data_IF_388028965998
#
_entry.id   IF_388028965998
#
_cell.length_a   1.000
_cell.length_b   1.000
_cell.length_c   1.000
_cell.angle_alpha   90.00
_cell.angle_beta   90.00
_cell.angle_gamma   90.00
#
_symmetry.space_group_name_H-M   'P 1'
#
loop_
_entity.id
_entity.type
_entity.pdbx_description
1 polymer ?
#
# COMPACT_ATOMS: atom_id res chain seq x y z
N UNK A 1 -32.21 -14.73 2.85
CA UNK A 1 -32.21 -13.23 3.74
C UNK A 1 -32.75 -13.01 5.35
N UNK A 2 -33.76 -14.06 5.45
CA UNK A 2 -34.00 -13.84 7.30
C UNK A 2 -33.13 -14.19 7.68
N UNK A 3 -32.24 -15.51 7.71
CA UNK A 3 -31.86 -16.38 8.28
C UNK A 3 -30.30 -16.00 8.30
N UNK A 4 -29.79 -15.09 7.28
CA UNK A 4 -28.78 -14.07 7.05
C UNK A 4 -29.21 -13.00 8.26
N UNK A 5 -30.10 -12.46 8.18
CA UNK A 5 -30.19 -11.09 8.32
C UNK A 5 -30.27 -11.19 10.32
N UNK A 6 -30.70 -12.53 10.75
CA UNK A 6 -30.40 -13.37 12.43
C UNK A 6 -28.72 -13.51 12.89
N UNK A 7 -28.42 -13.93 11.40
CA UNK A 7 -26.70 -14.50 12.17
C UNK A 7 -26.28 -13.44 11.90
N UNK A 8 -26.00 -12.29 10.96
CA UNK A 8 -24.87 -11.46 10.95
C UNK A 8 -25.66 -10.37 11.87
N UNK A 9 -25.96 -9.94 12.82
CA UNK A 9 -26.33 -9.26 13.88
C UNK A 9 -25.12 -9.39 14.98
N UNK A 10 -24.48 -10.02 14.82
CA UNK A 10 -23.36 -10.62 16.28
C UNK A 10 -21.67 -10.34 15.51
N UNK A 11 -21.60 -10.16 13.78
CA UNK A 11 -20.73 -10.32 13.25
C UNK A 11 -20.26 -8.71 12.92
N UNK A 12 -19.00 -9.24 13.26
CA UNK A 12 -17.91 -7.77 13.18
C UNK A 12 -17.08 -7.77 11.87
N UNK A 13 -16.78 -6.74 11.60
CA UNK A 13 -15.87 -6.72 10.92
C UNK A 13 -15.56 -6.87 9.04
N UNK A 14 -14.59 -6.75 8.04
CA UNK A 14 -14.90 -7.04 6.94
C UNK A 14 -14.36 -8.45 6.37
N UNK A 15 -15.54 -8.57 5.38
CA UNK A 15 -16.13 -9.97 5.02
C UNK A 15 -17.11 -9.78 3.94
N UNK A 16 -16.44 -10.92 2.60
CA UNK A 16 -17.37 -11.27 1.99
C UNK A 16 -17.44 -12.73 1.56
N UNK A 17 -18.81 -13.44 1.87
CA UNK A 17 -19.16 -14.47 2.28
C UNK A 17 -19.88 -15.66 1.37
N UNK A 18 -19.98 -16.62 0.65
CA UNK A 18 -20.27 -17.28 -0.55
C UNK A 18 -20.45 -18.77 0.49
N UNK A 19 -22.13 -18.92 0.33
CA UNK A 19 -22.11 -20.13 0.36
C UNK A 19 -23.25 -20.82 -0.05
N UNK A 20 -23.04 -21.86 -0.26
CA UNK A 20 -24.56 -23.02 -1.05
C UNK A 20 -25.05 -23.81 -0.08
N UNK A 21 -26.15 -24.05 -0.01
CA UNK A 21 -27.22 -24.85 0.70
C UNK A 21 -27.28 -26.13 0.00
N UNK A 22 -27.44 -27.28 0.36
CA UNK A 22 -27.47 -28.67 -0.10
C UNK A 22 -28.03 -28.93 -1.33
N UNK A 23 -29.61 -28.11 -0.84
CA UNK A 23 -31.06 -27.83 -1.91
C UNK A 23 -30.67 -27.38 -3.40
N UNK A 24 -29.29 -26.68 -3.12
CA UNK A 24 -29.37 -25.74 -4.33
C UNK A 24 -29.58 -24.47 -4.13
N UNK A 25 -29.60 -23.68 -3.50
CA UNK A 25 -29.93 -22.15 -3.36
C UNK A 25 -28.10 -21.78 -2.73
N UNK A 26 -28.33 -20.68 -3.40
CA UNK A 26 -26.62 -19.98 -3.07
C UNK A 26 -26.58 -18.77 -2.68
N UNK A 27 -25.82 -17.81 -1.84
CA UNK A 27 -25.54 -16.87 -1.57
C UNK A 27 -24.18 -16.01 -1.27
N UNK A 28 -24.11 -14.56 -1.47
CA UNK A 28 -22.94 -13.81 -1.16
C UNK A 28 -23.33 -12.74 -0.52
N UNK A 29 -22.29 -12.57 0.49
CA UNK A 29 -22.74 -11.37 1.34
C UNK A 29 -21.59 -10.27 1.24
N UNK A 30 -21.82 -9.42 1.61
CA UNK A 30 -20.67 -8.73 1.49
C UNK A 30 -20.87 -7.16 2.65
N UNK A 31 -19.96 -7.25 3.90
CA UNK A 31 -20.37 -6.54 4.80
C UNK A 31 -20.52 -5.02 5.08
N UNK A 32 -21.10 -4.34 5.84
CA UNK A 32 -21.81 -3.00 6.04
C UNK A 32 -21.43 -2.11 5.91
N UNK A 33 -19.92 -2.18 5.57
CA UNK A 33 -18.97 -1.00 5.62
C UNK A 33 -18.26 -1.31 4.39
N UNK A 34 -18.67 -2.45 3.54
CA UNK A 34 -18.08 -2.62 2.09
C UNK A 34 -16.48 -2.46 2.19
N UNK A 35 -15.99 -3.17 3.12
CA UNK A 35 -14.30 -3.45 3.79
C UNK A 35 -13.80 -4.49 2.56
N UNK A 36 -14.63 -4.81 2.16
CA UNK A 36 -14.03 -6.05 1.41
C UNK A 36 -14.69 -6.01 -0.43
N UNK A 37 -14.24 -5.89 -1.46
CA UNK A 37 -14.69 -5.93 -2.27
C UNK A 37 -15.15 -7.12 -3.19
N UNK A 38 -16.76 -7.30 -4.04
CA UNK A 38 -17.79 -8.26 -4.03
C UNK A 38 -17.78 -8.01 -5.53
N UNK A 39 -17.82 -8.83 -6.79
CA UNK A 39 -18.37 -7.95 -8.07
C UNK A 39 -19.16 -9.63 -8.34
N UNK A 40 -20.16 -9.07 -9.56
CA UNK A 40 -20.92 -10.31 -10.16
C UNK A 40 -21.60 -9.99 -11.46
N UNK A 41 -21.56 -10.84 -12.22
CA UNK A 41 -21.97 -10.98 -13.55
C UNK A 41 -23.04 -11.71 -13.58
N UNK A 42 -24.38 -11.53 -14.45
CA UNK A 42 -25.32 -12.51 -14.72
C UNK A 42 -25.51 -12.35 -16.08
N UNK A 43 -25.79 -13.30 -16.67
CA UNK A 43 -26.79 -13.40 -17.26
C UNK A 43 -28.20 -14.57 -17.47
N UNK A 44 -28.79 -14.79 -18.98
CA UNK A 44 -29.84 -15.69 -19.05
C UNK A 44 -29.07 -17.08 -18.63
N UNK A 45 -27.69 -17.83 -18.53
CA UNK A 45 -27.11 -18.85 -18.19
C UNK A 45 -26.46 -19.08 -16.82
N UNK A 46 -25.86 -18.40 -16.93
CA UNK A 46 -24.66 -18.08 -15.78
C UNK A 46 -25.16 -16.70 -14.67
N UNK A 47 -24.88 -17.03 -13.30
CA UNK A 47 -24.14 -16.12 -12.67
C UNK A 47 -23.31 -16.57 -11.38
N UNK A 48 -22.04 -15.22 -11.91
CA UNK A 48 -20.64 -15.01 -11.47
C UNK A 48 -20.27 -14.46 -10.29
N UNK A 49 -19.47 -14.70 -9.64
CA UNK A 49 -19.30 -13.47 -8.39
C UNK A 49 -17.73 -14.08 -7.84
N UNK A 50 -16.96 -12.65 -8.01
CA UNK A 50 -15.67 -12.78 -7.62
C UNK A 50 -15.06 -11.34 -7.13
N UNK A 51 -14.15 -11.77 -6.00
CA UNK A 51 -13.68 -10.09 -4.89
C UNK A 51 -13.08 -9.62 -6.04
N UNK A 52 -12.62 -9.45 -7.35
CA UNK A 52 -12.18 -8.78 -8.55
C UNK A 52 -12.95 -8.65 -10.13
N UNK A 53 -13.23 -7.61 -10.28
CA UNK A 53 -13.94 -7.28 -11.46
C UNK A 53 -12.90 -7.88 -12.64
N UNK A 54 -11.85 -8.02 -13.11
CA UNK A 54 -10.78 -8.29 -14.02
C UNK A 54 -10.69 -9.82 -14.26
N UNK A 55 -10.70 -10.55 -12.84
CA UNK A 55 -11.19 -12.03 -12.75
C UNK A 55 -12.30 -12.63 -13.95
N UNK A 56 -13.72 -11.73 -13.87
CA UNK A 56 -14.92 -12.02 -14.65
C UNK A 56 -14.85 -11.80 -16.07
N UNK A 57 -14.07 -10.52 -15.71
CA UNK A 57 -13.82 -9.52 -17.51
C UNK A 57 -13.23 -10.77 -18.12
N UNK A 58 -12.06 -11.35 -17.55
CA UNK A 58 -11.00 -12.39 -18.38
C UNK A 58 -11.84 -13.43 -18.88
N UNK A 59 -12.17 -14.38 -17.59
CA UNK A 59 -13.02 -15.81 -17.83
C UNK A 59 -14.12 -15.75 -18.61
N UNK A 60 -14.98 -14.41 -18.51
CA UNK A 60 -16.01 -14.69 -19.51
C UNK A 60 -16.02 -13.66 -20.90
N UNK A 61 -15.42 -13.07 -21.04
CA UNK A 61 -14.72 -11.90 -21.94
C UNK A 61 -16.38 -11.10 -22.47
N UNK A 62 -16.42 -10.67 -20.53
CA UNK A 62 -17.74 -9.27 -20.55
C UNK A 62 -17.00 -8.00 -20.62
N UNK A 63 -17.56 -6.80 -21.41
CA UNK A 63 -17.35 -5.36 -21.26
C UNK A 63 -17.58 -5.18 -19.35
N UNK A 64 -16.46 -4.05 -18.87
CA UNK A 64 -16.77 -3.33 -17.80
C UNK A 64 -17.96 -2.87 -17.09
N UNK A 65 -19.01 -2.57 -17.97
CA UNK A 65 -20.45 -2.15 -17.93
C UNK A 65 -21.04 -3.61 -17.51
N UNK A 66 -21.20 -4.65 -17.93
CA UNK A 66 -21.71 -5.65 -17.59
C UNK A 66 -21.79 -6.09 -16.11
N UNK A 67 -19.95 -5.77 -15.67
CA UNK A 67 -19.88 -6.58 -13.99
C UNK A 67 -20.20 -5.44 -12.93
N UNK A 68 -21.06 -5.75 -11.92
CA UNK A 68 -22.01 -5.10 -11.12
C UNK A 68 -21.19 -4.97 -9.58
N UNK A 69 -21.18 -4.60 -8.69
CA UNK A 69 -20.58 -4.52 -7.44
C UNK A 69 -22.06 -4.78 -6.38
N UNK A 70 -21.41 -6.00 -5.94
CA UNK A 70 -22.83 -6.26 -4.44
C UNK A 70 -22.79 -4.76 -3.55
N UNK A 71 -23.83 -4.37 -3.22
CA UNK A 71 -23.59 -3.08 -2.12
C UNK A 71 -23.38 -3.91 -0.90
N UNK A 72 -22.44 -2.42 0.10
CA UNK A 72 -22.58 -3.14 1.26
C UNK A 72 -23.84 -3.29 2.43
N UNK A 73 -23.63 -4.52 2.79
CA UNK A 73 -24.72 -4.77 3.95
C UNK A 73 -25.89 -5.64 2.91
N UNK A 74 -25.56 -6.01 1.65
CA UNK A 74 -26.58 -6.49 0.73
C UNK A 74 -25.77 -7.89 0.46
N UNK A 75 -27.04 -9.39 0.48
CA UNK A 75 -26.55 -10.25 -0.16
C UNK A 75 -27.16 -10.98 -1.30
N UNK A 76 -25.93 -10.88 -2.45
CA UNK A 76 -26.99 -11.90 -3.48
C UNK A 76 -27.20 -12.80 -3.26
N UNK A 77 -29.01 -13.59 -3.94
CA UNK A 77 -29.19 -14.87 -3.13
C UNK A 77 -29.97 -15.25 -4.85
N UNK A 78 -29.15 -16.68 -5.00
CA UNK A 78 -29.75 -17.16 -5.95
C UNK A 78 -30.34 -18.36 -5.90
N UNK A 79 -31.58 -18.35 -5.97
CA UNK A 79 -32.16 -20.15 -6.34
C UNK A 79 -32.15 -20.71 -6.87
N UNK A 80 -32.31 -22.47 -6.33
CA UNK A 80 -32.12 -23.12 -7.54
C UNK A 80 -32.71 -23.21 -8.87
N UNK A 81 -34.42 -22.50 -8.90
CA UNK A 81 -35.09 -22.73 -9.79
C UNK A 81 -34.65 -21.15 -10.71
N UNK A 82 -33.08 -20.81 -10.30
CA UNK A 82 -32.86 -19.99 -11.16
C UNK A 82 -33.17 -18.43 -11.19
N UNK A 83 -34.03 -17.73 -9.78
CA UNK A 83 -34.24 -16.77 -9.53
C UNK A 83 -32.96 -15.83 -8.97
N UNK A 84 -32.55 -15.10 -9.18
CA UNK A 84 -31.53 -14.04 -8.24
C UNK A 84 -31.62 -12.89 -7.88
N UNK A 85 -31.54 -12.51 -6.67
CA UNK A 85 -32.37 -11.10 -6.18
C UNK A 85 -30.72 -10.82 -5.31
N UNK A 86 -30.91 -9.06 -5.12
CA UNK A 86 -29.82 -8.64 -4.19
C UNK A 86 -30.64 -7.73 -2.86
N UNK A 87 -30.51 -8.52 -1.73
CA UNK A 87 -31.70 -8.26 -0.66
C UNK A 87 -30.64 -7.44 0.62
N UNK A 88 -31.09 -6.84 1.29
CA UNK A 88 -30.26 -5.79 2.40
C UNK A 88 -30.39 -7.25 3.45
N UNK A 89 -29.77 -7.45 4.08
CA UNK A 89 -29.40 -8.36 5.33
C UNK A 89 -29.02 -7.55 6.51
N UNK A 90 -28.10 -6.56 6.17
CA UNK A 90 -27.58 -5.15 7.38
C UNK A 90 -27.47 -4.20 7.07
N UNK A 91 -28.01 -3.44 7.66
CA UNK A 91 -28.31 -1.77 7.11
C UNK A 91 -26.82 -1.71 6.70
N UNK A 92 -26.48 -1.02 5.91
CA UNK A 92 -25.12 -0.30 5.20
C UNK A 92 -24.85 0.89 6.28
N UNK A 93 -23.67 1.02 6.66
CA UNK A 93 -23.26 2.16 7.51
C UNK A 93 -22.21 2.84 6.39
N UNK A 94 -21.31 3.90 7.49
CA UNK A 94 -20.19 4.39 6.16
C UNK A 94 -19.83 3.80 5.41
N UNK A 95 -19.19 3.84 4.33
CA UNK A 95 -18.22 3.52 3.50
C UNK A 95 -17.10 3.43 3.84
N UNK A 96 -15.93 2.53 4.03
CA UNK A 96 -15.01 2.70 4.24
C UNK A 96 -14.03 1.29 3.64
N UNK A 97 -14.11 1.22 2.28
CA UNK A 97 -13.64 -0.03 1.22
C UNK A 97 -12.42 0.27 1.71
N UNK A 98 -11.45 -0.41 1.60
CA UNK A 98 -10.09 -0.49 1.41
C UNK A 98 -9.20 0.07 0.72
N UNK A 99 -8.31 0.97 1.60
CA UNK A 99 -7.51 1.82 0.26
C UNK A 99 -6.32 1.01 -0.26
N UNK A 100 -5.78 -0.28 0.48
CA UNK A 100 -5.02 -0.91 0.25
C UNK A 100 -4.95 -1.76 -0.78
N UNK A 101 -6.58 -2.14 -1.01
CA UNK A 101 -6.87 -3.26 -2.21
C UNK A 101 -6.31 -2.38 -3.88
N UNK A 102 -6.73 -0.70 -3.77
CA UNK A 102 -6.19 -0.35 -4.68
C UNK A 102 -4.53 -0.06 -4.72
N UNK A 103 -4.04 -0.24 -4.14
CA UNK A 103 -2.49 0.17 -4.03
C UNK A 103 -1.57 -1.36 -4.19
N UNK A 104 -2.23 -2.49 -3.61
CA UNK A 104 -1.47 -3.85 -3.72
C UNK A 104 -2.77 -5.14 -4.27
N UNK A 105 -3.49 -5.28 -3.02
CA UNK A 105 -4.00 -6.26 -3.37
C UNK A 105 -4.70 -6.56 -4.54
N UNK A 106 -5.73 -5.90 -5.25
CA UNK A 106 -6.26 -6.13 -6.03
C UNK A 106 -5.64 -5.87 -7.82
N UNK A 107 -5.99 -6.62 -8.82
CA UNK A 107 -4.94 -6.66 -9.80
C UNK A 107 -4.96 -4.89 -10.84
N UNK A 108 -3.83 -5.09 -11.09
CA UNK A 108 -3.49 -3.53 -11.47
C UNK A 108 -4.51 -3.53 -12.78
N UNK A 109 -4.63 -4.79 -13.50
CA UNK A 109 -5.46 -4.86 -14.35
C UNK A 109 -6.73 -4.14 -14.70
N UNK A 110 -7.17 -4.08 -13.50
CA UNK A 110 -8.66 -2.79 -13.47
C UNK A 110 -8.70 -1.43 -13.52
N UNK A 111 -9.46 -1.32 -14.13
CA UNK A 111 -9.50 0.15 -15.32
C UNK A 111 -9.39 1.29 -14.25
N UNK A 112 -9.77 1.22 -12.66
CA UNK A 112 -10.10 2.43 -12.03
C UNK A 112 -8.77 2.24 -11.46
N UNK A 113 -8.31 1.20 -10.70
CA UNK A 113 -7.30 0.93 -10.33
C UNK A 113 -5.89 1.34 -10.42
N UNK A 114 -5.49 1.31 -12.21
CA UNK A 114 -4.73 1.44 -13.05
C UNK A 114 -4.68 2.79 -13.03
N UNK A 115 -5.94 3.56 -13.21
CA UNK A 115 -5.71 4.95 -13.10
C UNK A 115 -5.37 5.52 -11.38
N UNK A 116 -5.90 4.89 -10.61
CA UNK A 116 -5.56 5.39 -9.01
C UNK A 116 -4.29 4.59 -8.95
N UNK A 117 -3.73 4.13 -9.46
CA UNK A 117 -1.86 3.64 -9.01
C UNK A 117 -1.09 4.32 -10.12
N UNK A 118 -1.08 5.06 -11.24
CA UNK A 118 -0.71 6.07 -12.11
C UNK A 118 -0.95 7.78 -11.17
N UNK A 119 -2.40 7.71 -10.31
CA UNK A 119 -2.21 9.13 -9.77
C UNK A 119 -1.57 8.95 -8.65
N UNK A 120 -1.67 8.10 -8.02
CA UNK A 120 -0.66 7.83 -6.69
C UNK A 120 1.01 8.00 -7.21
N UNK A 121 1.20 7.97 -8.29
CA UNK A 121 2.54 8.16 -8.71
C UNK A 121 2.87 9.92 -9.48
N UNK A 122 1.89 10.29 -10.17
CA UNK A 122 1.63 11.46 -10.24
C UNK A 122 1.77 12.42 -9.07
N UNK A 123 0.96 12.23 -7.97
CA UNK A 123 1.22 13.45 -7.20
C UNK A 123 2.22 12.59 -5.89
N UNK A 124 3.49 11.80 -6.15
CA UNK A 124 4.83 11.59 -5.24
C UNK A 124 5.51 12.87 -6.21
N UNK A 125 5.43 13.19 -7.31
CA UNK A 125 6.50 14.72 -8.34
C UNK A 125 6.91 15.35 -7.00
N UNK A 126 5.97 15.98 -6.62
CA UNK A 126 6.65 17.23 -5.43
C UNK A 126 7.93 16.87 -4.38
N UNK A 127 7.81 16.13 -3.50
CA UNK A 127 8.35 15.14 -2.99
C UNK A 127 9.50 14.30 -3.35
N UNK A 128 9.36 13.80 -4.81
CA UNK A 128 10.59 13.20 -5.10
C UNK A 128 11.55 14.04 -5.87
N UNK A 129 10.99 15.27 -6.36
CA UNK A 129 11.41 16.27 -6.72
C UNK A 129 12.72 17.26 -6.30
N UNK A 130 12.01 17.42 -4.29
CA UNK A 130 12.28 17.86 -3.24
C UNK A 130 13.65 17.04 -3.19
N UNK A 131 13.51 15.58 -3.01
CA UNK A 131 14.50 14.45 -2.59
C UNK A 131 15.67 14.39 -3.71
N UNK A 132 15.64 15.16 -4.41
CA UNK A 132 17.07 15.18 -5.63
C UNK A 132 17.18 16.57 -5.94
N UNK A 133 16.67 17.45 -4.53
CA UNK A 133 17.13 18.62 -4.90
C UNK A 133 17.17 19.41 -6.80
N UNK A 134 15.41 19.27 -7.40
CA UNK A 134 15.18 19.28 -8.65
C UNK A 134 16.60 18.94 -9.51
N UNK A 135 17.24 18.46 -8.94
CA UNK A 135 18.52 18.17 -10.14
C UNK A 135 18.24 16.90 -10.92
N UNK A 136 17.26 17.00 -12.02
CA UNK A 136 17.11 15.88 -12.78
C UNK A 136 17.40 15.36 -13.73
N UNK A 137 18.63 16.50 -14.34
CA UNK A 137 19.96 15.69 -14.99
C UNK A 137 20.68 14.60 -14.23
N UNK A 138 21.29 14.48 -13.29
CA UNK A 138 21.80 13.61 -12.39
C UNK A 138 20.90 12.32 -11.85
N UNK A 139 20.11 12.44 -12.13
CA UNK A 139 18.58 11.57 -11.23
C UNK A 139 18.28 10.45 -12.46
N UNK A 140 18.43 9.03 -11.68
CA UNK A 140 17.95 8.27 -12.63
C UNK A 140 16.76 7.49 -12.13
N UNK A 141 15.34 7.43 -12.73
CA UNK A 141 14.12 6.74 -11.97
C UNK A 141 13.80 5.62 -12.46
N UNK A 142 13.77 4.72 -11.63
CA UNK A 142 13.26 3.67 -11.69
C UNK A 142 12.46 2.91 -10.67
N UNK A 143 12.07 1.69 -10.77
CA UNK A 143 11.28 1.11 -9.81
C UNK A 143 11.04 -0.45 -9.26
N UNK A 144 10.75 -0.68 -8.32
CA UNK A 144 11.09 -2.02 -7.77
C UNK A 144 10.10 -3.14 -8.57
N UNK A 145 10.08 -4.03 -9.10
CA UNK A 145 9.32 -4.90 -9.76
C UNK A 145 8.66 -5.98 -8.79
N UNK A 146 6.52 -5.97 -9.11
CA UNK A 146 5.95 -5.82 -10.34
C UNK A 146 5.06 -4.44 -10.13
N UNK A 147 4.67 -4.64 -8.64
CA UNK A 147 3.59 -3.87 -8.54
C UNK A 147 3.23 -2.13 -8.94
N UNK A 148 4.72 -1.79 -8.88
CA UNK A 148 4.86 -0.97 -8.45
C UNK A 148 4.88 0.19 -10.16
N UNK A 149 4.77 -0.93 -11.05
CA UNK A 149 5.23 -0.25 -12.32
C UNK A 149 4.34 1.02 -12.98
N UNK A 150 3.19 0.26 -12.31
CA UNK A 150 1.61 1.61 -12.71
C UNK A 150 1.94 2.80 -12.33
N UNK A 151 2.52 2.90 -10.72
CA UNK A 151 2.67 4.21 -10.24
C UNK A 151 3.82 4.73 -10.78
N UNK A 152 5.10 4.15 -10.93
CA UNK A 152 6.08 4.41 -12.08
C UNK A 152 5.66 5.26 -13.53
N UNK A 153 4.82 5.02 -14.10
CA UNK A 153 4.06 5.28 -15.02
C UNK A 153 3.27 6.65 -14.73
N UNK A 154 2.40 6.86 -13.79
CA UNK A 154 2.01 8.32 -13.46
C UNK A 154 3.65 9.24 -12.71
N UNK A 155 4.37 8.26 -12.13
CA UNK A 155 5.40 9.71 -11.30
C UNK A 155 6.36 9.93 -12.94
N UNK A 156 6.54 8.92 -13.89
CA UNK A 156 7.04 9.00 -15.18
C UNK A 156 6.26 10.88 -16.12
N UNK A 157 4.97 10.30 -15.89
CA UNK A 157 3.57 11.58 -16.66
C UNK A 157 3.94 12.92 -15.82
N UNK A 158 3.98 12.95 -14.71
CA UNK A 158 4.01 14.57 -13.66
C UNK A 158 5.74 14.65 -13.80
N UNK A 159 6.79 13.58 -13.87
CA UNK A 159 7.93 14.57 -13.89
C UNK A 159 8.46 14.97 -15.32
N UNK A 160 7.60 14.44 -16.38
CA UNK A 160 7.79 15.10 -17.67
C UNK A 160 7.13 16.37 -17.56
N UNK A 161 5.05 16.40 -17.08
CA UNK A 161 4.98 17.53 -17.35
C UNK A 161 6.09 18.71 -16.45
N UNK A 162 6.33 18.55 -15.53
CA UNK A 162 7.25 19.08 -14.43
C UNK A 162 8.64 19.71 -15.57
N UNK A 163 8.98 19.10 -16.22
CA UNK A 163 9.96 19.54 -16.73
C UNK A 163 10.13 20.39 -17.94
N UNK A 164 8.75 19.62 -18.76
CA UNK A 164 7.89 20.78 -19.85
C UNK A 164 7.67 22.02 -19.67
N UNK A 165 6.88 22.34 -18.28
CA UNK A 165 6.58 23.30 -17.68
C UNK A 165 7.97 24.33 -17.24
N UNK A 166 8.81 23.84 -16.54
CA UNK A 166 10.21 24.16 -16.48
C UNK A 166 10.99 24.81 -17.71
N UNK A 167 10.78 24.17 -18.42
CA UNK A 167 11.66 24.43 -19.90
C UNK A 167 10.74 25.61 -20.73
N UNK A 168 9.30 25.79 -20.54
CA UNK A 168 7.96 26.56 -20.87
C UNK A 168 8.43 27.80 -20.14
N UNK A 169 8.79 27.90 -18.86
CA UNK A 169 8.51 28.92 -18.05
C UNK A 169 10.17 29.80 -18.03
N UNK A 170 11.25 29.01 -18.35
CA UNK A 170 12.79 29.25 -18.53
C UNK A 170 12.70 29.95 -19.64
N UNK A 171 11.85 29.80 -20.92
CA UNK A 171 11.60 30.28 -22.06
C UNK A 171 11.14 31.65 -21.60
N UNK A 172 9.78 32.01 -21.60
CA UNK A 172 8.79 32.72 -21.08
C UNK A 172 9.55 33.81 -20.43
N UNK A 173 10.17 33.78 -19.25
CA UNK A 173 10.25 34.73 -18.04
C UNK A 173 11.97 35.45 -18.70
N UNK A 174 12.34 35.12 -19.62
CA UNK A 174 13.72 36.14 -20.51
C UNK A 174 12.99 37.29 -21.33
N UNK A 175 13.67 38.21 -21.14
CA UNK A 175 13.99 39.38 -21.51
C UNK A 175 14.80 39.43 -23.06
N UNK A 176 15.90 38.65 -23.44
CA UNK A 176 16.66 39.01 -24.19
C UNK A 176 16.22 37.57 -25.12
N UNK A 177 17.19 38.12 -26.76
CA UNK A 177 16.95 37.01 -27.52
C UNK A 177 18.05 35.77 -26.99
N UNK A 178 17.40 34.69 -27.04
CA UNK A 178 17.87 33.28 -26.55
C UNK A 178 19.13 32.96 -27.59
N UNK A 179 19.87 32.35 -27.67
CA UNK A 179 20.77 31.80 -28.72
C UNK A 179 20.35 30.56 -28.95
N UNK A 180 20.79 30.10 -30.06
CA UNK A 180 20.46 28.32 -30.20
C UNK A 180 21.51 27.41 -29.29
N UNK A 181 22.63 27.94 -29.13
CA UNK A 181 23.45 26.65 -27.87
C UNK A 181 22.42 26.86 -26.76
N UNK A 182 21.58 27.90 -26.18
CA UNK A 182 21.22 28.14 -24.58
C UNK A 182 19.66 27.49 -24.93
N UNK A 183 19.25 27.73 -26.10
CA UNK A 183 18.13 27.25 -26.56
C UNK A 183 18.19 25.39 -26.26
N UNK A 184 19.37 25.04 -27.06
CA UNK A 184 19.72 23.58 -27.19
C UNK A 184 19.58 23.08 -25.88
N UNK A 185 20.04 24.02 -25.08
CA UNK A 185 20.98 23.33 -23.09
C UNK A 185 19.36 23.09 -22.65
N UNK A 186 18.27 24.42 -23.06
CA UNK A 186 17.17 24.15 -21.87
C UNK A 186 16.31 22.88 -22.60
N UNK A 187 16.13 23.00 -24.11
CA UNK A 187 15.68 21.23 -24.73
C UNK A 187 16.06 20.43 -24.29
N UNK A 188 17.37 20.24 -24.07
CA UNK A 188 18.18 19.39 -23.95
C UNK A 188 17.56 18.14 -22.24
N UNK A 189 17.37 19.59 -21.35
CA UNK A 189 16.81 18.73 -20.18
C UNK A 189 15.90 17.34 -20.59
N UNK A 190 16.24 16.32 -19.99
CA UNK A 190 15.49 15.03 -20.13
C UNK A 190 15.67 14.20 -18.97
N UNK A 191 14.26 13.85 -18.47
CA UNK A 191 14.47 13.09 -17.21
C UNK A 191 15.06 11.45 -18.14
N UNK A 192 16.17 10.77 -16.87
CA UNK A 192 16.28 9.50 -17.39
C UNK A 192 15.46 8.73 -16.70
N UNK A 193 14.59 7.65 -17.40
CA UNK A 193 13.89 6.87 -17.23
C UNK A 193 14.65 5.23 -17.07
N UNK A 194 14.38 4.52 -16.42
CA UNK A 194 15.16 3.10 -17.04
C UNK A 194 15.03 2.03 -15.68
N UNK A 195 14.75 0.80 -16.48
CA UNK A 195 14.55 -0.29 -15.52
C UNK A 195 15.64 -0.73 -15.22
N UNK A 196 16.41 -0.41 -13.78
CA UNK A 196 17.31 -0.87 -13.19
C UNK A 196 17.03 -2.49 -12.78
N UNK A 197 16.09 -2.77 -11.91
CA UNK A 197 16.03 -3.60 -11.70
C UNK A 197 15.19 -4.94 -12.49
N UNK A 198 15.03 -5.83 -12.71
CA UNK A 198 14.36 -7.04 -13.61
C UNK A 198 14.35 -8.40 -12.52
N UNK A 199 13.01 -8.44 -12.15
CA UNK A 199 12.64 -9.66 -11.23
C UNK A 199 13.19 -11.21 -12.50
N UNK A 200 13.85 -11.84 -12.17
CA UNK A 200 13.67 -13.01 -12.57
C UNK A 200 12.31 -14.09 -12.39
N UNK A 201 11.65 -13.85 -13.20
CA UNK A 201 10.10 -14.65 -12.67
C UNK A 201 10.31 -16.79 -12.84
N UNK A 202 11.33 -16.69 -13.10
CA UNK A 202 11.66 -18.29 -12.83
C UNK A 202 11.86 -18.81 -11.44
N UNK A 203 12.85 -17.80 -10.59
CA UNK A 203 12.85 -18.04 -9.16
C UNK A 203 12.12 -17.98 -8.66
N UNK A 204 11.56 -19.41 -7.95
CA UNK A 204 10.04 -18.72 -6.41
C UNK A 204 10.95 -19.13 -5.41
N UNK A 205 11.01 -18.01 -4.35
CA UNK A 205 11.66 -17.77 -3.38
C UNK A 205 10.90 -18.57 -2.26
N UNK A 206 10.20 -19.10 -1.92
CA UNK A 206 9.29 -19.49 -1.41
C UNK A 206 8.99 -21.52 -1.40
N UNK A 207 9.78 -21.89 -1.97
CA UNK A 207 10.54 -23.35 -2.20
C UNK A 207 11.93 -23.76 -1.49
N UNK A 208 12.13 -22.90 -0.82
CA UNK A 208 13.37 -23.01 -0.25
C UNK A 208 13.32 -22.94 1.37
N UNK A 209 14.30 -24.06 2.16
CA UNK A 209 14.59 -23.61 3.82
C UNK A 209 15.14 -22.38 3.66
N UNK A 210 14.84 -21.61 5.34
CA UNK A 210 14.86 -20.59 5.95
C UNK A 210 16.55 -20.06 5.49
N UNK A 211 17.40 -21.48 5.30
CA UNK A 211 18.96 -21.25 5.16
C UNK A 211 19.43 -20.47 4.20
N UNK A 212 19.03 -21.07 2.97
CA UNK A 212 19.71 -20.61 1.65
C UNK A 212 18.65 -19.43 1.12
N UNK A 213 18.02 -19.13 2.05
CA UNK A 213 17.02 -18.26 1.64
C UNK A 213 17.47 -16.33 1.31
N UNK A 214 18.68 -16.35 2.00
CA UNK A 214 19.53 -15.06 1.89
C UNK A 214 20.36 -14.93 1.03
N UNK A 215 20.97 -16.00 -0.23
CA UNK A 215 21.88 -15.96 -1.35
C UNK A 215 20.57 -16.29 -2.26
N UNK A 216 19.63 -16.85 -2.18
CA UNK A 216 18.40 -17.21 -3.57
C UNK A 216 18.40 -15.60 -3.82
N UNK A 217 17.74 -14.91 -2.56
CA UNK A 217 17.24 -13.46 -2.25
C UNK A 217 18.24 -12.65 -3.47
N UNK A 218 19.67 -12.54 -3.35
CA UNK A 218 20.52 -11.26 -4.30
C UNK A 218 20.39 -12.30 -5.45
N UNK A 219 19.66 -13.42 -6.13
CA UNK A 219 19.92 -14.00 -7.43
C UNK A 219 18.37 -13.71 -7.81
N UNK A 220 17.51 -12.99 -6.99
CA UNK A 220 16.03 -12.85 -7.95
C UNK A 220 15.83 -11.68 -8.45
N UNK A 221 16.92 -10.64 -8.48
CA UNK A 221 16.70 -9.54 -9.45
C UNK A 221 18.15 -9.43 -10.01
N UNK A 222 17.82 -9.18 -11.34
CA UNK A 222 19.21 -8.67 -12.64
C UNK A 222 18.95 -7.39 -12.47
N UNK A 223 20.64 -6.71 -12.77
CA UNK A 223 20.49 -5.15 -12.41
C UNK A 223 20.67 -5.13 -13.89
N UNK A 224 20.78 -3.57 -14.38
CA UNK A 224 21.34 -2.99 -15.73
C UNK A 224 21.95 -2.36 -15.10
N UNK A 225 23.73 -2.46 -15.52
CA UNK A 225 24.99 -2.05 -15.87
C UNK A 225 25.17 -0.89 -16.50
N UNK A 226 25.97 0.25 -16.48
CA UNK A 226 26.42 0.82 -17.19
C UNK A 226 25.18 2.65 -17.51
N UNK A 227 24.04 2.09 -16.87
CA UNK A 227 23.45 3.44 -17.08
C UNK A 227 23.45 4.25 -16.16
N UNK A 228 23.98 3.80 -14.41
CA UNK A 228 24.03 4.85 -13.61
C UNK A 228 25.82 5.67 -13.48
N UNK A 229 25.66 7.04 -13.46
CA UNK A 229 27.20 7.27 -13.43
C UNK A 229 27.20 7.16 -12.05
N UNK A 230 28.99 6.71 -11.86
CA UNK A 230 29.44 6.52 -10.31
C UNK A 230 29.59 7.13 -10.04
N UNK A 231 29.20 7.35 -8.45
CA UNK A 231 29.64 8.84 -7.75
C UNK A 231 28.77 10.17 -8.05
N UNK A 232 27.84 10.09 -8.91
CA UNK A 232 27.36 11.59 -9.64
C UNK A 232 25.66 11.42 -9.75
N UNK A 233 25.07 10.15 -10.14
CA UNK A 233 23.75 9.93 -10.35
C UNK A 233 23.15 9.56 -8.87
N UNK A 234 21.94 10.57 -8.80
CA UNK A 234 20.74 9.32 -7.76
C UNK A 234 20.56 8.73 -8.20
N UNK A 235 19.69 7.34 -7.70
CA UNK A 235 18.74 6.83 -8.60
C UNK A 235 17.47 6.91 -7.36
N UNK A 236 16.36 7.01 -7.95
CA UNK A 236 14.87 7.00 -7.52
C UNK A 236 14.33 5.94 -7.70
N UNK A 237 14.05 4.84 -7.05
CA UNK A 237 13.25 3.60 -6.84
C UNK A 237 11.76 4.06 -6.57
N UNK A 238 10.98 3.62 -7.24
CA UNK A 238 9.52 3.70 -6.51
C UNK A 238 9.26 2.05 -6.22
N UNK A 239 8.25 2.18 -5.15
CA UNK A 239 7.72 0.63 -4.53
C UNK A 239 6.36 1.23 -4.21
N UNK A 240 5.98 0.15 -4.89
CA UNK A 240 4.38 0.23 -3.97
C UNK A 240 3.97 0.34 -2.44
N UNK A 241 4.96 -0.65 -1.42
CA UNK A 241 4.51 -0.02 -0.06
C UNK A 241 5.72 -0.62 0.49
N UNK A 242 5.87 -0.02 2.21
CA UNK A 242 6.84 -1.03 2.62
C UNK A 242 6.37 -1.18 3.95
N UNK A 243 6.37 -2.24 3.84
CA UNK A 243 5.84 -3.12 5.61
C UNK A 243 6.81 -3.16 6.76
N UNK A 244 8.01 -4.47 5.83
CA UNK A 244 8.45 -4.91 7.07
C UNK A 244 10.06 -4.22 7.04
N UNK A 245 10.32 -3.72 5.50
CA UNK A 245 11.70 -3.56 4.96
C UNK A 245 12.84 -4.16 4.91
N UNK A 246 12.82 -5.71 5.10
CA UNK A 246 13.43 -6.56 5.04
C UNK A 246 13.85 -6.80 3.57
N UNK A 247 13.21 -6.80 2.54
CA UNK A 247 13.47 -7.16 1.31
C UNK A 247 14.16 -5.65 0.55
N UNK A 248 13.99 -4.69 1.54
CA UNK A 248 14.90 -3.06 0.56
C UNK A 248 16.50 -3.72 1.34
N UNK A 249 16.65 -4.07 2.87
CA UNK A 249 17.48 -4.20 3.40
C UNK A 249 18.45 -5.53 2.81
N UNK A 250 18.02 -6.28 3.01
CA UNK A 250 18.70 -7.25 2.47
C UNK A 250 18.88 -7.79 1.01
N UNK A 251 17.91 -7.39 -0.01
CA UNK A 251 18.46 -7.34 -1.21
C UNK A 251 18.61 -6.05 -2.17
N UNK A 252 17.40 -4.85 -2.22
CA UNK A 252 17.46 -4.08 -3.50
C UNK A 252 18.16 -3.21 -2.87
N UNK A 253 18.54 -2.35 -1.66
CA UNK A 253 19.56 -1.18 -1.49
C UNK A 253 21.11 -1.83 -1.87
N UNK A 254 21.70 -3.27 -1.44
CA UNK A 254 22.26 -4.04 -1.97
C UNK A 254 22.67 -3.43 -3.05
N UNK A 255 21.68 -4.13 -3.90
CA UNK A 255 21.79 -4.67 -5.65
C UNK A 255 21.64 -3.09 -6.56
N UNK A 256 21.10 -2.30 -5.77
CA UNK A 256 21.21 -0.91 -6.58
C UNK A 256 22.51 -0.27 -6.05
N UNK A 257 23.09 -0.11 -4.53
CA UNK A 257 24.60 0.29 -4.11
C UNK A 257 25.75 -0.26 -5.10
N UNK A 258 25.62 -1.49 -6.08
CA UNK A 258 26.92 -2.05 -6.65
C UNK A 258 26.51 -1.33 -8.11
N UNK A 259 25.63 -0.34 -8.21
CA UNK A 259 25.71 0.82 -9.30
C UNK A 259 26.99 1.96 -9.17
N UNK A 260 27.48 1.84 -7.81
CA UNK A 260 27.74 3.34 -7.13
C UNK A 260 27.28 4.52 -7.62
N UNK A 261 25.51 4.48 -6.91
CA UNK A 261 25.09 5.75 -7.28
C UNK A 261 25.53 7.47 -5.89
N UNK A 262 25.35 7.89 -6.11
CA UNK A 262 25.65 8.81 -5.15
C UNK A 262 24.99 8.59 -4.19
N UNK A 263 23.57 8.82 -4.48
CA UNK A 263 21.96 8.84 -3.31
C UNK A 263 21.43 7.52 -3.82
N UNK A 264 20.60 7.06 -2.77
CA UNK A 264 19.62 6.12 -3.32
C UNK A 264 18.07 6.35 -2.62
N UNK A 265 17.21 7.35 -3.44
CA UNK A 265 15.59 7.56 -2.69
C UNK A 265 15.19 6.48 -2.96
N UNK A 266 14.40 5.97 -1.48
CA UNK A 266 13.67 4.92 -2.45
C UNK A 266 11.83 5.25 -1.61
N UNK A 267 10.70 5.66 -3.22
CA UNK A 267 9.67 6.28 -3.11
C UNK A 267 8.65 5.19 -2.76
N UNK A 268 7.62 5.41 -1.38
CA UNK A 268 6.41 4.08 -1.82
C UNK A 268 6.03 5.10 -2.34
N UNK A 269 4.78 4.42 -2.90
CA UNK A 269 3.24 5.04 -3.52
C UNK A 269 2.10 4.77 -2.43
N UNK A 270 2.42 4.16 -1.35
CA UNK A 270 1.65 4.30 -0.67
C UNK A 270 2.20 4.79 0.71
N UNK A 271 1.56 5.43 1.96
CA UNK A 271 1.78 6.07 2.81
C UNK A 271 2.38 4.97 4.07
N UNK A 272 3.13 5.54 5.39
CA UNK A 272 3.63 4.75 6.05
C UNK A 272 2.47 3.24 6.72
N UNK A 273 2.90 2.64 6.54
CA UNK A 273 2.06 1.15 7.21
C UNK A 273 2.35 1.52 9.04
N UNK A 274 1.48 1.61 9.02
CA UNK A 274 1.61 1.69 10.65
C UNK A 274 0.78 0.88 11.76
N UNK A 275 -0.34 0.26 11.33
CA UNK A 275 -1.28 -0.49 11.91
C UNK A 275 -1.50 -1.32 11.46
N UNK A 276 -1.79 -2.80 12.06
CA UNK A 276 -2.40 -4.09 11.30
C UNK A 276 -3.25 -4.15 10.48
N UNK A 277 -3.30 -4.85 9.82
CA UNK A 277 -4.88 -5.39 9.19
C UNK A 277 -5.29 -6.36 10.43
N UNK A 278 -6.94 -5.91 11.04
CA UNK A 278 -7.63 -6.63 11.55
C UNK A 278 -8.45 -7.25 10.84
N UNK A 279 -8.73 -7.52 9.40
CA UNK A 279 -9.59 -7.97 8.81
C UNK A 279 -9.24 -9.11 7.54
N UNK A 280 -8.34 -10.19 8.40
CA UNK A 280 -8.23 -11.08 8.00
C UNK A 280 -6.63 -11.46 6.76
N UNK A 281 -6.24 -10.40 6.63
CA UNK A 281 -4.99 -10.56 5.84
C UNK A 281 -3.76 -10.83 6.78
N UNK A 282 -2.60 -11.10 6.03
CA UNK A 282 -1.16 -10.80 6.81
C UNK A 282 -1.42 -9.00 7.05
N UNK A 283 -0.12 -9.68 7.78
CA UNK A 283 0.33 -8.35 8.88
C UNK A 283 -0.69 -7.86 9.60
N UNK A 284 -0.32 -9.02 10.55
CA UNK A 284 -1.69 -8.66 11.79
C UNK A 284 -0.53 -8.51 13.03
N UNK A 285 0.80 -8.55 13.04
CA UNK A 285 1.87 -8.76 14.26
C UNK A 285 2.25 -6.98 13.99
N UNK A 286 1.78 -6.39 15.00
CA UNK A 286 2.30 -4.86 15.28
C UNK A 286 4.07 -4.54 15.03
N UNK A 287 4.96 -5.85 15.52
CA UNK A 287 6.25 -5.77 15.68
C UNK A 287 7.24 -6.06 14.26
N UNK A 288 6.47 -6.49 13.18
CA UNK A 288 6.58 -6.17 12.15
C UNK A 288 6.61 -5.06 10.84
N UNK A 289 6.61 -3.72 11.81
CA UNK A 289 6.05 -3.15 10.95
C UNK A 289 7.37 -2.32 11.26
N UNK A 290 7.89 -1.47 9.76
CA UNK A 290 9.36 -0.94 9.88
C UNK A 290 8.90 0.48 10.41
N UNK A 291 7.32 1.30 10.04
CA UNK A 291 7.29 2.07 10.85
C UNK A 291 7.37 2.04 12.63
N UNK A 292 6.46 0.94 12.56
CA UNK A 292 6.77 1.06 14.21
C UNK A 292 7.63 1.01 14.99
N UNK A 293 8.34 0.31 14.51
CA UNK A 293 9.84 0.29 14.84
C UNK A 293 10.78 1.62 15.13
N UNK A 294 10.05 1.91 14.06
CA UNK A 294 10.76 3.61 13.65
C UNK A 294 10.77 4.11 15.01
N UNK A 295 8.98 4.36 15.44
CA UNK A 295 8.31 5.29 15.96
C UNK A 295 8.58 4.95 17.76
N UNK A 296 8.69 3.72 18.01
CA UNK A 296 9.79 2.80 19.54
C UNK A 296 10.87 3.59 19.32
N UNK A 297 11.89 3.43 18.33
CA UNK A 297 13.19 3.91 18.85
C UNK A 297 13.44 5.48 18.22
N UNK A 298 12.44 6.32 17.95
CA UNK A 298 12.10 7.40 18.14
C UNK A 298 11.66 8.02 20.18
N UNK A 299 10.98 7.11 20.21
CA UNK A 299 10.41 7.67 21.76
C UNK A 299 11.38 7.01 22.69
N UNK A 300 12.53 6.15 22.59
CA UNK A 300 13.56 5.82 23.39
C UNK A 300 14.76 6.66 22.92
N UNK A 301 15.29 7.09 21.75
CA UNK A 301 15.73 8.31 21.77
C UNK A 301 15.42 9.41 22.35
N UNK A 302 14.56 10.18 22.51
CA UNK A 302 13.81 11.52 23.12
C UNK A 302 13.54 10.95 24.02
N UNK A 303 13.71 10.33 25.43
CA UNK A 303 13.56 9.98 26.54
C UNK A 303 12.39 9.76 26.76
N UNK A 304 11.27 9.39 25.95
CA UNK A 304 9.59 9.30 25.74
C UNK A 304 8.97 8.04 26.23
N UNK A 305 9.97 6.65 26.66
CA UNK A 305 9.59 5.94 26.95
C UNK A 305 8.57 5.22 28.16
N UNK A 306 8.02 6.38 28.58
CA UNK A 306 7.21 5.53 29.33
C UNK A 306 5.72 5.76 28.82
N UNK A 307 6.08 6.69 26.96
CA UNK A 307 4.41 6.49 26.53
C UNK A 307 4.57 5.11 25.99
N UNK A 308 5.10 4.31 25.94
CA UNK A 308 4.54 2.63 25.81
C UNK A 308 4.34 1.79 26.49
N UNK A 309 4.48 2.56 27.87
CA UNK A 309 4.05 1.93 29.20
C UNK A 309 2.49 2.58 29.40
N UNK A 310 2.72 3.68 29.08
CA UNK A 310 0.96 4.38 29.36
C UNK A 310 0.12 3.59 28.40
N UNK A 311 0.44 3.60 27.11
CA UNK A 311 -0.23 3.03 26.15
C UNK A 311 -0.78 1.33 26.14
N UNK A 312 0.69 0.72 26.68
CA UNK A 312 -0.46 -0.86 27.23
C UNK A 312 -0.82 -0.74 28.22
N UNK A 313 -0.83 -0.15 29.55
CA UNK A 313 -2.33 -0.12 30.04
C UNK A 313 -3.32 0.70 29.79
N UNK A 314 -3.63 1.38 28.74
CA UNK A 314 -4.55 2.04 28.15
C UNK A 314 -5.20 0.50 27.57
N UNK A 315 -4.47 0.49 26.90
CA UNK A 315 -4.89 -1.05 26.07
C UNK A 315 -5.44 -1.81 26.76
N UNK A 316 -4.72 -2.52 27.72
CA UNK A 316 -5.12 -3.52 29.09
C UNK A 316 -6.57 -2.94 29.54
N UNK A 317 -6.97 -1.94 29.58
CA UNK A 317 -7.89 -1.29 31.20
C UNK A 317 -9.02 -1.61 29.27
N UNK A 318 -8.73 -1.19 28.58
CA UNK A 318 -9.74 -1.42 26.93
C UNK A 318 -10.28 -2.38 27.04
N UNK A 319 -9.60 -3.99 27.17
CA UNK A 319 -10.50 -5.08 27.32
C UNK A 319 -11.42 -5.39 27.97
N UNK A 320 -11.50 -4.72 28.81
CA UNK A 320 -12.70 -4.73 29.99
C UNK A 320 -13.99 -3.68 29.60
N UNK A 321 -13.57 -3.04 28.65
CA UNK A 321 -15.08 -2.30 28.47
C UNK A 321 -15.35 -2.89 27.19
N UNK A 322 -16.93 -2.04 26.92
CA UNK A 322 -17.77 -2.58 25.75
C UNK A 322 -17.46 -2.08 24.60
N UNK A 323 -17.56 -2.98 23.78
CA UNK A 323 -16.58 -3.13 22.34
C UNK A 323 -17.08 -1.67 21.52
N UNK A 324 -17.98 -0.97 21.50
CA UNK A 324 -18.04 -0.06 20.83
C UNK A 324 -17.60 1.62 21.61
N UNK A 325 -17.15 1.20 22.76
CA UNK A 325 -16.10 2.16 23.10
C UNK A 325 -14.48 1.93 23.29
N UNK A 326 -14.18 1.01 22.55
CA UNK A 326 -12.70 0.73 22.47
C UNK A 326 -12.21 1.75 21.32
N UNK A 327 -11.48 2.71 22.02
CA UNK A 327 -10.22 3.45 20.93
C UNK A 327 -9.31 3.00 20.78
N UNK A 328 -8.85 3.61 19.31
CA UNK A 328 -7.22 2.93 18.68
C UNK A 328 -5.90 3.61 19.85
N UNK A 329 -5.45 3.26 21.00
CA UNK A 329 -4.58 3.93 21.59
C UNK A 329 -3.33 3.81 21.44
N UNK A 330 -3.18 3.17 20.45
CA UNK A 330 -1.97 2.79 19.61
C UNK A 330 -1.10 4.47 18.97
N UNK A 331 -2.47 5.16 18.74
CA UNK A 331 -1.89 6.23 17.90
C UNK A 331 -1.30 6.78 18.69
N UNK A 332 -1.36 7.10 19.90
CA UNK A 332 -0.34 7.89 21.18
C UNK A 332 1.38 7.56 20.72
N UNK A 333 1.34 6.17 20.25
CA UNK A 333 3.00 5.66 19.78
C UNK A 333 3.73 6.68 19.01
N UNK A 334 2.55 7.06 17.86
CA UNK A 334 3.06 8.14 16.53
C UNK A 334 2.89 9.28 16.46
N UNK A 335 1.91 10.29 17.32
CA UNK A 335 1.38 11.44 17.91
C UNK A 335 2.75 12.39 17.90
N UNK A 336 3.94 11.85 18.89
CA UNK A 336 4.73 13.23 19.32
C UNK A 336 5.96 13.40 17.90
N UNK A 337 5.22 12.86 16.51
CA UNK A 337 6.63 12.27 15.46
C UNK A 337 5.63 13.25 14.17
N UNK A 338 6.53 13.28 13.04
CA UNK A 338 6.41 14.15 11.63
C UNK A 338 6.27 12.52 11.00
N UNK A 339 5.54 12.81 10.00
CA UNK A 339 5.93 11.64 8.97
C UNK A 339 6.96 11.84 8.11
N UNK A 340 8.05 12.79 8.19
CA UNK A 340 9.69 13.04 8.27
C UNK A 340 10.38 12.01 9.13
N UNK A 341 10.17 12.83 10.07
CA UNK A 341 11.23 12.17 11.55
C UNK A 341 10.71 10.12 11.27
N UNK A 342 10.03 10.11 11.48
CA UNK A 342 9.75 8.92 11.03
C UNK A 342 10.25 8.20 9.56
N UNK A 343 10.03 8.14 9.22
CA UNK A 343 11.07 8.27 7.46
C UNK A 343 12.14 8.51 7.61
N UNK A 344 12.92 9.03 8.15
CA UNK A 344 14.36 9.31 8.21
C UNK A 344 14.95 8.10 9.42
N UNK A 345 13.86 7.79 10.44
CA UNK A 345 14.63 6.94 11.19
C UNK A 345 14.01 5.41 10.32
N UNK A 346 13.02 5.20 9.95
CA UNK A 346 13.46 4.02 8.92
C UNK A 346 13.93 3.60 7.48
N UNK A 347 14.44 5.25 7.13
CA UNK A 347 15.52 4.99 6.30
C UNK A 347 17.12 4.42 7.50
N UNK A 348 17.39 4.48 8.44
CA UNK A 348 18.50 4.13 9.17
C UNK A 348 18.03 2.69 9.67
N UNK A 349 17.35 2.38 10.07
CA UNK A 349 16.60 1.05 10.35
C UNK A 349 17.10 -0.05 8.93
N UNK A 350 16.54 0.57 7.47
CA UNK A 350 16.57 -0.76 6.71
C UNK A 350 17.47 -0.16 5.84
N UNK A 351 19.07 0.55 5.99
CA UNK A 351 19.91 0.63 5.93
C UNK A 351 21.06 -0.23 5.97
N UNK A 352 21.78 -1.30 4.98
CA UNK A 352 23.03 -2.12 5.48
C UNK A 352 23.88 -1.50 5.86
N UNK A 353 24.72 -1.86 6.65
CA UNK A 353 26.03 -1.33 6.88
C UNK A 353 27.15 -0.94 5.60
N UNK A 354 27.11 -1.92 4.95
CA UNK A 354 27.69 -1.74 3.74
C UNK A 354 27.67 -0.98 2.74
N UNK A 355 26.10 -0.15 3.08
CA UNK A 355 25.66 0.85 1.60
C UNK A 355 26.93 2.01 1.91
N UNK A 356 27.21 2.00 0.80
CA UNK A 356 27.68 3.63 0.66
C UNK A 356 27.21 4.64 0.14
N UNK A 357 26.67 4.66 -0.46
CA UNK A 357 25.51 5.71 -1.38
C UNK A 357 24.77 6.28 0.34
N UNK A 358 23.98 7.33 0.09
CA UNK A 358 23.15 8.26 0.62
C UNK A 358 22.39 7.65 0.86
N UNK A 359 21.35 7.30 1.73
CA UNK A 359 19.84 6.58 1.87
C UNK A 359 18.85 7.64 2.26
N UNK A 360 17.94 7.91 1.23
CA UNK A 360 16.44 8.66 1.66
C UNK A 360 15.55 7.61 1.52
N UNK A 361 14.02 8.09 2.58
CA UNK A 361 13.13 6.77 2.20
C UNK A 361 11.91 8.10 2.02
N UNK A 362 11.18 7.91 1.01
CA UNK A 362 9.54 9.05 0.69
C UNK A 362 8.47 8.78 0.97
N UNK A 363 7.89 8.64 1.25
CA UNK A 363 6.07 8.05 1.50
C UNK A 363 5.16 8.67 1.28
N UNK A 364 4.30 8.67 0.40
CA UNK A 364 2.94 9.23 -0.11
C UNK A 364 2.43 9.66 1.37
N UNK A 365 1.70 10.59 1.33
CA UNK A 365 0.62 11.40 2.10
C UNK A 365 -0.76 10.61 2.08
N UNK A 366 -1.46 10.99 3.22
CA UNK A 366 -2.72 10.47 3.36
C UNK A 366 -3.57 11.03 2.06
N UNK A 367 -3.50 12.73 2.52
CA UNK A 367 -4.38 13.88 1.91
C UNK A 367 -3.93 13.05 -0.09
N UNK A 368 -3.16 12.75 -0.16
CA UNK A 368 -2.64 12.15 -1.73
C UNK A 368 -3.35 10.98 -2.40
N UNK A 369 -3.58 10.03 -1.20
CA UNK A 369 -4.59 8.64 -1.00
C UNK A 369 -5.41 9.26 -1.39
N UNK A 370 -6.41 9.86 -0.35
CA UNK A 370 -7.36 10.10 -0.88
C UNK A 370 -7.80 11.24 -2.08
N UNK A 371 -7.34 11.71 -2.50
CA UNK A 371 -6.88 12.58 -3.91
C UNK A 371 -7.32 11.38 -4.83
N UNK A 372 -6.22 10.51 -4.66
CA UNK A 372 -5.97 9.24 -5.94
C UNK A 372 -7.14 8.03 -5.48
N UNK A 373 -7.54 7.74 -4.83
CA UNK A 373 -8.33 6.44 -4.35
C UNK A 373 -9.68 7.64 -3.82
N UNK A 374 -10.39 8.30 -4.30
CA UNK A 374 -11.62 8.84 -3.54
C UNK A 374 -12.47 8.27 -3.24
N UNK A 375 -13.04 6.87 -3.85
CA UNK A 375 -13.71 5.70 -3.22
C UNK A 375 -13.47 5.05 -2.27
N UNK A 376 -12.11 4.88 -2.44
CA UNK A 376 -12.34 3.96 -0.72
C UNK A 376 -10.86 4.55 0.10
N UNK A 377 -11.68 4.69 0.94
CA UNK A 377 -11.32 5.81 2.46
C UNK A 377 -11.18 5.35 3.56
N UNK A 378 -11.24 3.56 3.27
CA UNK A 378 -11.03 2.62 4.29
C UNK A 378 -9.40 2.63 4.53
N UNK A 379 -8.63 3.57 5.70
CA UNK A 379 -7.00 3.84 5.36
C UNK A 379 -6.27 3.36 6.76
N UNK A 380 -7.32 2.49 7.41
CA UNK A 380 -6.81 2.09 9.10
C UNK A 380 -5.30 1.46 8.93
N UNK A 381 -5.00 1.31 7.96
CA UNK A 381 -3.47 0.68 7.75
C UNK A 381 -2.17 1.74 8.34
N UNK A 382 -2.77 3.31 7.92
CA UNK A 382 -2.11 4.47 8.14
C UNK A 382 -2.28 5.33 8.83
N UNK A 383 -3.84 5.53 8.90
CA UNK A 383 -4.59 6.35 9.91
C UNK A 383 -4.95 5.78 11.30
N UNK A 384 -4.92 4.64 11.25
CA UNK A 384 -5.17 3.43 12.59
C UNK A 384 -6.96 4.02 12.55
N UNK A 385 -7.53 4.69 11.61
CA UNK A 385 -8.98 5.02 11.68
C UNK A 385 -10.04 3.33 11.42
N UNK A 386 -10.07 2.28 12.47
CA UNK A 386 -10.75 1.47 11.78
C UNK A 386 -12.35 1.66 12.13
N UNK A 387 -12.89 1.06 10.54
CA UNK A 387 -14.14 0.79 10.33
C UNK A 387 -15.29 -0.14 11.17
N UNK A 388 -14.41 -0.73 12.04
CA UNK A 388 -15.34 -1.51 12.93
C UNK A 388 -14.83 -1.19 14.63
N UNK A 389 -15.43 -1.50 15.81
CA UNK A 389 -15.28 -1.52 16.75
C UNK A 389 -14.40 -2.90 17.08
N UNK A 390 -14.84 -4.10 16.72
CA UNK A 390 -13.88 -4.86 16.89
C UNK A 390 -12.12 -4.62 16.09
N UNK A 391 -11.92 -3.76 15.06
CA UNK A 391 -10.96 -3.39 14.70
C UNK A 391 -10.03 -2.42 15.62
N UNK A 392 -10.73 -1.97 16.78
CA UNK A 392 -9.74 -1.14 17.28
C UNK A 392 -9.23 -1.83 18.55
N UNK A 393 -10.49 -2.88 19.16
CA UNK A 393 -9.79 -3.90 19.98
C UNK A 393 -8.81 -5.06 19.41
N UNK A 394 -9.28 -5.07 18.06
CA UNK A 394 -8.02 -6.04 17.44
C UNK A 394 -6.29 -5.59 17.51
N UNK A 395 -6.41 -3.79 16.99
CA UNK A 395 -5.05 -3.48 16.90
C UNK A 395 -4.33 -3.19 18.78
N UNK A 396 -4.97 -3.21 19.77
CA UNK A 396 -5.15 -2.43 20.83
C UNK A 396 -4.33 -4.08 21.64
N UNK A 397 -4.81 -5.24 21.21
CA UNK A 397 -4.22 -6.53 21.46
C UNK A 397 -3.41 -6.87 20.55
N UNK A 398 -2.98 -6.28 19.25
CA UNK A 398 -2.06 -6.89 18.74
C UNK A 398 -0.77 -6.07 19.32
N UNK A 399 -0.68 -4.72 20.35
CA UNK A 399 -0.07 -4.08 20.92
C UNK A 399 0.74 -4.88 21.88
N UNK A 400 -0.30 -5.46 22.76
CA UNK A 400 -0.29 -6.29 23.96
C UNK A 400 0.50 -7.41 24.01
N UNK A 401 0.24 -7.78 22.96
CA UNK A 401 0.96 -9.12 22.60
C UNK A 401 2.32 -8.79 22.16
N UNK A 402 2.75 -7.93 21.43
CA UNK A 402 4.05 -7.32 21.28
C UNK A 402 5.47 -6.94 22.62
N UNK A 403 4.21 -6.20 23.34
CA UNK A 403 4.97 -5.95 24.65
C UNK A 403 5.16 -7.63 25.26
N UNK A 404 4.19 -8.43 25.46
CA UNK A 404 4.11 -9.41 26.10
C UNK A 404 5.43 -10.16 25.33
N UNK A 405 5.91 -9.92 24.43
CA UNK A 405 6.29 -10.81 23.69
C UNK A 405 6.07 -12.45 22.79
N UNK A 406 4.52 -12.37 22.47
CA UNK A 406 3.49 -12.99 22.18
C UNK A 406 4.29 -12.81 20.32
N UNK A 407 4.48 -13.67 20.20
CA UNK A 407 4.40 -14.01 18.37
C UNK A 407 2.85 -14.52 17.88
N UNK A 408 1.89 -13.78 18.25
CA UNK A 408 0.68 -14.55 17.86
C UNK A 408 -0.65 -13.58 17.34
N UNK A 409 -1.12 -13.46 16.42
CA UNK A 409 -2.47 -12.90 15.46
C UNK A 409 -3.02 -12.64 16.90
N UNK A 410 -3.81 -11.44 17.24
CA UNK A 410 -3.95 -10.48 18.20
C UNK A 410 -5.52 -11.04 18.20
N UNK A 411 -6.38 -11.87 17.00
CA UNK A 411 -7.78 -12.09 16.59
C UNK A 411 -7.81 -14.02 17.05
N UNK A 412 -6.70 -14.41 17.31
CA UNK A 412 -6.25 -15.64 18.00
C UNK A 412 -6.27 -15.92 19.50
N UNK A 413 -5.55 -14.89 19.92
CA UNK A 413 -5.17 -14.88 21.22
C UNK A 413 -6.51 -14.29 22.02
N UNK A 414 -6.86 -15.54 22.93
CA UNK A 414 -8.34 -15.05 23.84
C UNK A 414 -7.27 -14.50 25.30
#
# INVERSE_FOLDING_TARGET
>A
AKILKRSAKTWDGGYTIAGIFGHGDAFVMRDPAGIRPAFYYQDEEILVVASERPVIQTAFNVPIGAVKEIKPGHALIAKKDGTVTEEMFRQPVEQRSCSFERIYFSRGSDADIYKERKELGRLLVPQVLESVNNNIKNTVFSFIPNTAEVSYYGLMDGINTYVRDFQKETLLNRSDKISDAELNEILSIKPRFEKLNVKDAKLRTFITQDADRTDMVQHVYDTTYGIVKDHEDTIVAIDDSIVRGTTLKQSILTILDRLNPKKIVIVSSAPQIRYPDCYGIDMSRMGEFVAFEAAINLLKQRGMAHVIDEVYQKCVQSMLQDVNEIENYVKAIYAPFTDEEISEEIARIVRPHHLKAELQVVYQTLDNLHKACPAHKGDWYFSGDYPTPGGNKVVNKAYMNWIEGKNVRAYFSN
#
